data_IF_800318461868
#
_entry.id   IF_800318461868
#
_cell.length_a   1.000
_cell.length_b   1.000
_cell.length_c   1.000
_cell.angle_alpha   90.00
_cell.angle_beta   90.00
_cell.angle_gamma   90.00
#
_symmetry.space_group_name_H-M   'P 1'
#
loop_
_entity.id
_entity.type
_entity.pdbx_description
1 polymer ?
#
# COMPACT_ATOMS: atom_id res chain seq x y z
N UNK A 1 -4.58 -41.56 28.25
CA UNK A 1 -3.42 -40.96 28.83
C UNK A 1 -3.29 -39.92 27.95
N UNK A 2 -3.38 -38.49 28.54
CA UNK A 2 -3.48 -37.29 27.86
C UNK A 2 -2.34 -36.59 29.26
N UNK A 3 -1.33 -36.11 28.33
CA UNK A 3 0.07 -35.94 28.62
C UNK A 3 -0.47 -34.73 29.60
N UNK A 4 -0.26 -34.50 31.39
CA UNK A 4 -0.10 -33.65 31.91
C UNK A 4 1.18 -32.53 32.02
N UNK A 5 1.64 -32.87 31.17
CA UNK A 5 2.88 -31.62 30.45
C UNK A 5 2.56 -30.98 29.33
N UNK A 6 2.47 -29.68 29.36
CA UNK A 6 2.46 -29.64 27.56
C UNK A 6 4.26 -29.40 27.75
N UNK A 7 4.58 -30.09 26.36
CA UNK A 7 5.89 -30.06 25.82
C UNK A 7 6.54 -28.36 26.20
N UNK A 8 7.93 -28.28 26.38
CA UNK A 8 8.55 -27.20 26.37
C UNK A 8 9.08 -27.17 24.93
N UNK A 9 7.98 -26.37 24.13
CA UNK A 9 8.37 -25.88 22.73
C UNK A 9 9.33 -24.79 23.39
N UNK A 10 9.66 -24.75 21.82
CA UNK A 10 11.02 -23.28 22.02
C UNK A 10 10.24 -22.43 21.80
N UNK A 11 10.59 -21.72 23.03
CA UNK A 11 10.09 -19.97 22.43
C UNK A 11 11.25 -19.16 21.86
N UNK A 12 10.62 -19.00 20.65
CA UNK A 12 11.17 -17.81 19.80
C UNK A 12 11.08 -16.33 20.49
N UNK A 13 11.76 -16.40 21.23
CA UNK A 13 12.36 -14.96 21.44
C UNK A 13 12.95 -14.16 20.82
N UNK A 14 13.62 -14.47 19.17
CA UNK A 14 14.05 -13.40 18.67
C UNK A 14 12.85 -13.15 17.13
N UNK A 15 12.95 -11.84 16.88
CA UNK A 15 12.27 -11.39 15.90
C UNK A 15 12.37 -11.75 14.65
N UNK A 16 12.67 -12.94 14.31
CA UNK A 16 13.60 -13.79 13.02
C UNK A 16 12.39 -13.59 11.73
N UNK A 17 11.00 -13.64 12.31
CA UNK A 17 10.27 -13.56 11.17
C UNK A 17 9.54 -12.13 11.21
N UNK A 18 9.93 -11.43 10.83
CA UNK A 18 9.96 -9.91 10.35
C UNK A 18 8.42 -9.66 8.86
N UNK A 19 8.42 -10.73 8.29
CA UNK A 19 7.53 -10.97 7.14
C UNK A 19 6.32 -11.12 7.52
N UNK A 20 5.64 -11.56 8.74
CA UNK A 20 4.24 -11.78 9.26
C UNK A 20 3.59 -10.52 9.78
N UNK A 21 2.07 -9.95 9.22
CA UNK A 21 1.55 -9.15 9.67
C UNK A 21 1.15 -9.31 10.92
N UNK A 22 0.93 -10.56 11.78
CA UNK A 22 0.68 -10.78 13.14
C UNK A 22 1.66 -11.95 13.65
N UNK A 23 2.64 -11.50 14.70
CA UNK A 23 3.63 -12.23 15.28
C UNK A 23 3.68 -12.21 16.44
N UNK A 24 3.91 -14.00 17.78
CA UNK A 24 4.16 -13.91 18.75
C UNK A 24 5.31 -14.17 19.04
N UNK A 25 6.14 -12.45 19.99
CA UNK A 25 7.22 -12.44 20.23
C UNK A 25 7.47 -12.67 21.68
N UNK A 26 8.01 -13.80 22.06
CA UNK A 26 8.18 -13.45 23.53
C UNK A 26 6.82 -14.38 24.64
N UNK A 27 6.28 -12.91 24.79
CA UNK A 27 5.14 -12.84 25.89
C UNK A 27 4.13 -12.57 25.41
N UNK A 28 3.79 -11.79 24.40
CA UNK A 28 3.69 -10.71 23.54
C UNK A 28 2.70 -10.91 22.13
N UNK A 29 1.97 -10.59 21.15
CA UNK A 29 1.69 -10.06 20.06
C UNK A 29 1.72 -8.94 19.75
N UNK A 30 2.80 -9.17 18.16
CA UNK A 30 3.22 -7.46 17.31
C UNK A 30 2.16 -7.76 16.09
N UNK A 31 1.23 -6.84 16.28
CA UNK A 31 0.67 -6.57 14.77
C UNK A 31 1.48 -4.81 13.98
N UNK A 32 1.76 -5.57 12.92
CA UNK A 32 2.74 -4.96 12.37
C UNK A 32 2.26 -4.46 11.07
N UNK A 33 0.67 -4.63 10.57
CA UNK A 33 0.44 -4.36 9.26
C UNK A 33 -0.16 -2.46 9.71
N UNK A 34 0.61 -1.73 10.82
CA UNK A 34 -0.35 -0.86 10.80
C UNK A 34 0.85 0.73 10.11
N UNK A 35 0.39 1.28 9.37
CA UNK A 35 1.07 2.38 8.80
C UNK A 35 1.44 3.31 9.50
N UNK A 36 2.97 4.06 9.35
CA UNK A 36 3.50 5.08 10.03
C UNK A 36 2.97 6.01 10.31
N UNK A 37 2.17 6.66 9.26
CA UNK A 37 1.37 7.84 9.05
C UNK A 37 0.06 7.88 9.91
N UNK A 38 -0.63 6.45 10.31
CA UNK A 38 -1.92 5.76 11.30
C UNK A 38 -1.94 6.17 12.71
N UNK A 39 -3.70 6.44 12.89
CA UNK A 39 -3.57 6.34 14.59
C UNK A 39 -3.24 4.96 14.69
N UNK A 40 -3.03 4.56 15.85
CA UNK A 40 -2.72 3.24 16.46
C UNK A 40 -4.10 2.56 17.09
N UNK A 41 -4.82 3.92 17.73
CA UNK A 41 -6.26 3.76 18.21
C UNK A 41 -7.36 2.77 16.98
N UNK A 42 -7.27 2.79 15.72
CA UNK A 42 -8.42 2.15 14.40
C UNK A 42 -8.14 0.92 14.71
N UNK A 43 -6.24 0.53 14.81
CA UNK A 43 -6.59 -0.59 14.75
C UNK A 43 -6.60 -1.61 16.08
N UNK A 44 -6.58 -0.68 16.97
CA UNK A 44 -6.60 -1.38 18.39
C UNK A 44 -8.12 -1.18 18.88
N UNK A 45 -9.02 -0.61 18.15
CA UNK A 45 -10.34 -0.71 18.34
C UNK A 45 -10.77 -1.82 17.86
N UNK A 46 -10.76 -2.26 16.64
CA UNK A 46 -10.49 -3.64 15.96
C UNK A 46 -10.15 -4.88 16.54
N UNK A 47 -8.91 -5.20 17.13
CA UNK A 47 -8.38 -6.03 17.74
C UNK A 47 -8.68 -6.18 19.04
N UNK A 48 -9.18 -5.38 20.46
CA UNK A 48 -9.87 -5.30 21.24
C UNK A 48 -11.29 -6.03 21.45
N UNK A 49 -12.00 -5.54 20.06
CA UNK A 49 -13.35 -5.92 19.70
C UNK A 49 -13.31 -7.35 19.69
N UNK A 50 -12.33 -7.97 18.58
CA UNK A 50 -12.10 -9.34 18.15
C UNK A 50 -12.22 -10.23 19.21
N UNK A 51 -11.15 -9.94 20.10
CA UNK A 51 -10.69 -10.41 21.42
C UNK A 51 -11.58 -10.53 22.54
N UNK A 52 -12.31 -9.61 22.90
CA UNK A 52 -13.53 -9.59 23.51
C UNK A 52 -14.53 -10.53 22.90
N UNK A 53 -14.84 -10.57 21.53
CA UNK A 53 -16.00 -11.56 20.83
C UNK A 53 -15.49 -13.53 21.65
N UNK A 54 -13.86 -13.36 21.12
CA UNK A 54 -13.54 -14.78 21.37
C UNK A 54 -13.32 -15.38 23.03
N UNK A 55 -13.31 -13.79 23.52
CA UNK A 55 -13.69 -14.40 25.14
C UNK A 55 -14.84 -14.43 25.64
N UNK A 56 -15.66 -13.92 24.81
CA UNK A 56 -17.10 -14.07 25.24
C UNK A 56 -17.81 -15.20 24.72
N UNK A 57 -17.37 -15.82 24.16
CA UNK A 57 -17.80 -17.16 23.60
C UNK A 57 -17.18 -18.26 24.51
N UNK A 58 -15.79 -18.18 24.57
CA UNK A 58 -15.28 -19.08 25.97
C UNK A 58 -15.82 -18.86 26.89
N UNK A 59 -16.13 -17.68 27.36
CA UNK A 59 -16.39 -17.53 29.02
C UNK A 59 -17.92 -18.29 29.28
N UNK A 60 -18.79 -17.70 28.12
CA UNK A 60 -20.38 -18.36 27.94
C UNK A 60 -20.28 -19.85 27.93
N UNK A 61 -19.67 -20.40 27.59
CA UNK A 61 -18.91 -21.71 27.68
C UNK A 61 -18.77 -22.40 29.23
N UNK A 62 -17.74 -22.05 29.17
CA UNK A 62 -17.59 -21.91 30.95
C UNK A 62 -18.31 -22.23 31.85
N UNK A 63 -18.54 -21.05 32.11
CA UNK A 63 -19.71 -20.71 33.00
C UNK A 63 -20.97 -21.76 32.76
N UNK A 64 -21.28 -22.07 31.71
CA UNK A 64 -22.43 -23.72 31.78
C UNK A 64 -21.88 -25.04 31.93
N UNK A 65 -20.57 -25.07 31.93
CA UNK A 65 -20.04 -26.22 32.10
C UNK A 65 -19.78 -26.89 33.73
N UNK A 66 -20.64 -28.00 33.61
CA UNK A 66 -20.26 -28.66 34.87
C UNK A 66 -18.50 -29.01 35.40
N UNK A 67 -17.63 -29.51 33.94
CA UNK A 67 -16.37 -29.63 34.71
C UNK A 67 -15.97 -28.56 33.75
N UNK A 68 -15.29 -27.36 33.57
CA UNK A 68 -14.53 -26.76 33.64
C UNK A 68 -12.97 -26.97 32.28
N UNK A 69 -12.49 -27.96 33.59
CA UNK A 69 -11.06 -28.22 32.25
C UNK A 69 -11.29 -29.20 31.64
N UNK A 70 -12.34 -29.93 31.37
CA UNK A 70 -12.94 -30.68 30.40
C UNK A 70 -13.53 -30.01 29.06
N UNK A 71 -14.40 -28.88 29.49
CA UNK A 71 -14.66 -28.13 28.78
C UNK A 71 -13.64 -26.88 28.09
N UNK A 72 -12.46 -26.57 28.74
CA UNK A 72 -11.24 -25.84 28.33
C UNK A 72 -10.54 -26.22 27.15
N UNK A 73 -9.84 -27.93 27.92
CA UNK A 73 -9.15 -28.57 26.45
C UNK A 73 -10.02 -29.12 25.35
N UNK A 74 -11.63 -28.77 25.38
CA UNK A 74 -12.40 -29.29 24.16
C UNK A 74 -12.36 -27.63 23.38
N UNK A 75 -12.56 -26.37 23.82
CA UNK A 75 -12.28 -25.62 23.38
C UNK A 75 -11.25 -25.30 22.63
N UNK A 76 -10.19 -25.28 23.57
CA UNK A 76 -8.55 -25.06 22.51
C UNK A 76 -8.30 -26.58 21.43
N UNK A 77 -9.03 -27.74 21.79
CA UNK A 77 -8.68 -28.44 20.49
C UNK A 77 -9.68 -27.77 19.19
N UNK A 78 -10.84 -27.23 19.43
CA UNK A 78 -12.21 -27.22 18.74
C UNK A 78 -11.07 -25.64 17.75
N UNK A 79 -10.78 -24.49 19.01
CA UNK A 79 -10.06 -23.70 18.21
C UNK A 79 -9.06 -23.79 16.80
N UNK A 80 -8.39 -24.30 17.81
CA UNK A 80 -7.05 -25.39 16.67
C UNK A 80 -7.45 -25.84 15.65
N UNK A 81 -8.54 -26.64 15.35
CA UNK A 81 -9.46 -27.50 14.51
C UNK A 81 -9.78 -26.37 13.29
N UNK A 82 -10.39 -25.53 13.88
CA UNK A 82 -10.95 -23.98 13.09
C UNK A 82 -10.34 -23.48 12.57
N UNK A 83 -9.27 -23.09 13.25
CA UNK A 83 -8.40 -21.67 12.79
C UNK A 83 -6.78 -21.85 12.74
N UNK A 84 -6.63 -23.00 12.36
CA UNK A 84 -5.20 -23.39 12.21
C UNK A 84 -4.74 -23.01 10.97
N UNK A 85 -5.09 -22.79 10.20
CA UNK A 85 -5.28 -22.29 8.62
C UNK A 85 -4.41 -20.66 8.90
N UNK A 86 -4.60 -20.30 9.72
CA UNK A 86 -3.93 -18.75 9.94
C UNK A 86 -2.77 -19.08 10.42
N UNK A 87 -2.37 -19.82 10.63
CA UNK A 87 -0.77 -20.44 11.90
C UNK A 87 0.15 -20.59 10.24
N UNK A 88 1.00 -19.63 10.22
CA UNK A 88 2.37 -19.83 8.89
C UNK A 88 3.63 -18.92 9.53
N UNK A 89 4.61 -20.10 9.72
CA UNK A 89 6.06 -19.99 9.67
C UNK A 89 7.09 -19.60 8.73
N UNK A 90 6.71 -19.44 7.54
CA UNK A 90 7.28 -19.09 6.30
C UNK A 90 7.87 -18.29 6.02
N UNK A 91 8.06 -17.90 5.23
CA UNK A 91 9.05 -16.52 4.58
C UNK A 91 6.97 -15.62 4.14
N UNK A 92 6.80 -14.57 4.29
CA UNK A 92 5.19 -13.83 4.08
C UNK A 92 5.09 -13.48 2.73
N UNK A 93 6.46 -12.76 2.42
CA UNK A 93 6.80 -12.17 0.96
C UNK A 93 6.91 -13.44 -0.17
N UNK A 94 7.11 -14.66 -0.13
CA UNK A 94 7.07 -15.46 -1.20
C UNK A 94 5.90 -15.64 -1.72
N UNK A 95 6.16 -15.80 -3.72
CA UNK A 95 5.28 -16.08 -4.37
C UNK A 95 4.18 -17.15 -3.91
N UNK A 96 4.84 -18.40 -3.43
CA UNK A 96 4.36 -19.87 -2.97
C UNK A 96 3.70 -19.26 -2.02
N UNK A 97 3.57 -18.46 -0.73
CA UNK A 97 2.68 -18.05 0.12
C UNK A 97 1.41 -17.27 -0.39
N UNK A 98 1.61 -16.87 -1.29
CA UNK A 98 0.63 -15.67 -1.41
C UNK A 98 -0.64 -16.92 -2.52
N UNK A 99 0.37 -17.94 -2.84
CA UNK A 99 -1.02 -19.37 -2.76
C UNK A 99 -1.21 -20.03 -2.61
N UNK A 100 -0.57 -20.05 -1.24
CA UNK A 100 -0.80 -21.29 -0.46
C UNK A 100 -1.92 -20.36 0.52
N UNK A 101 -1.86 -19.02 0.44
CA UNK A 101 -3.06 -18.18 1.64
C UNK A 101 -3.79 -18.09 0.45
N UNK A 102 -4.20 -18.64 -0.36
CA UNK A 102 -5.72 -18.21 -1.45
C UNK A 102 -5.98 -20.01 -1.21
N UNK A 103 -5.45 -20.65 -1.50
CA UNK A 103 -5.76 -22.13 -1.02
C UNK A 103 -6.54 -22.34 0.36
N UNK A 104 -5.90 -21.63 1.31
CA UNK A 104 -6.46 -21.60 2.37
C UNK A 104 -7.65 -20.26 2.76
N UNK A 105 -8.01 -19.91 2.20
CA UNK A 105 -8.79 -18.81 1.98
C UNK A 105 -8.87 -17.86 2.67
N UNK A 106 -7.40 -17.25 2.34
CA UNK A 106 -7.09 -15.86 3.22
C UNK A 106 -7.05 -15.06 2.53
N UNK A 107 -7.75 -13.91 3.17
CA UNK A 107 -8.06 -12.96 1.64
C UNK A 107 -6.67 -11.73 1.80
N UNK A 108 -6.34 -11.51 0.13
CA UNK A 108 -5.04 -10.85 0.10
C UNK A 108 -5.93 -10.04 -0.71
N UNK A 109 -5.66 -8.60 -0.19
CA UNK A 109 -6.48 -7.07 -0.83
C UNK A 109 -5.48 -6.31 -1.05
N UNK A 110 -5.28 -6.28 -2.11
CA UNK A 110 -4.27 -5.31 -2.21
C UNK A 110 -4.09 -3.86 -2.60
N UNK A 111 -5.40 -3.25 -2.54
CA UNK A 111 -5.75 -2.09 -2.40
C UNK A 111 -6.58 -1.33 -1.76
N UNK A 112 -6.39 -0.16 -1.45
CA UNK A 112 -7.13 0.37 0.21
C UNK A 112 -8.39 0.67 -0.09
N UNK A 113 -8.89 0.75 -1.39
CA UNK A 113 -10.59 1.12 -1.51
C UNK A 113 -11.07 0.10 -1.45
N UNK A 114 -10.35 -1.40 -1.91
CA UNK A 114 -11.03 -2.50 -1.78
C UNK A 114 -11.16 -3.15 0.28
N UNK A 115 -10.20 -2.76 0.36
CA UNK A 115 -9.89 -3.55 1.47
C UNK A 115 -10.82 -2.11 2.79
N UNK A 116 -11.65 -0.99 2.20
CA UNK A 116 -12.32 -0.44 2.84
C UNK A 116 -13.35 -0.90 2.92
N UNK A 117 -13.96 -1.06 1.81
CA UNK A 117 -15.13 -2.78 1.85
C UNK A 117 -15.32 -3.50 3.55
N UNK A 118 -14.53 -3.84 3.59
CA UNK A 118 -14.47 -5.00 4.82
C UNK A 118 -15.60 -4.29 6.47
N UNK A 119 -15.78 -2.99 5.98
CA UNK A 119 -16.12 -1.85 7.15
C UNK A 119 -17.57 -2.52 6.85
N UNK A 120 -17.92 -2.40 5.32
CA UNK A 120 -19.32 -2.79 5.10
C UNK A 120 -19.69 -3.89 5.05
N UNK A 121 -19.11 -5.05 5.55
CA UNK A 121 -19.58 -6.23 5.65
C UNK A 121 -20.51 -6.45 6.94
N UNK A 122 -21.50 -8.00 6.98
CA UNK A 122 -22.03 -8.36 7.96
C UNK A 122 -21.45 -8.52 9.03
N UNK A 123 -20.50 -9.41 9.03
CA UNK A 123 -19.63 -9.36 10.03
C UNK A 123 -18.97 -8.75 10.99
N UNK A 124 -18.39 -7.25 10.59
CA UNK A 124 -17.95 -6.17 10.58
C UNK A 124 -19.37 -5.42 11.63
N UNK A 125 -20.56 -5.10 10.72
CA UNK A 125 -21.49 -4.74 11.63
C UNK A 125 -21.66 -5.08 12.63
N UNK A 126 -22.69 -6.98 12.87
CA UNK A 126 -23.07 -7.55 13.34
C UNK A 126 -21.87 -7.70 14.93
N UNK A 127 -20.68 -8.10 14.54
CA UNK A 127 -19.17 -7.82 15.99
C UNK A 127 -19.24 -6.16 16.98
N UNK A 128 -19.53 -5.07 16.21
CA UNK A 128 -18.73 -3.66 16.46
C UNK A 128 -20.63 -3.34 17.38
N UNK A 129 -21.54 -4.06 16.50
CA UNK A 129 -22.93 -3.57 17.45
C UNK A 129 -23.14 -4.25 18.23
N UNK A 130 -22.93 -5.40 18.54
CA UNK A 130 -23.46 -6.55 20.02
C UNK A 130 -22.09 -5.88 21.09
N UNK A 131 -21.13 -5.85 21.18
CA UNK A 131 -20.39 -5.05 21.95
C UNK A 131 -20.72 -3.19 22.07
N UNK A 132 -21.64 -2.69 21.59
CA UNK A 132 -21.74 -1.21 21.40
C UNK A 132 -20.72 -0.05 21.05
N UNK A 133 -19.50 -0.82 20.47
CA UNK A 133 -18.44 0.08 20.08
C UNK A 133 -18.40 0.85 18.85
N UNK A 134 -19.21 0.77 18.29
CA UNK A 134 -19.37 1.34 16.98
C UNK A 134 -21.19 0.65 16.83
N UNK A 135 -21.92 1.92 16.16
CA UNK A 135 -23.09 1.39 15.49
C UNK A 135 -22.87 1.49 13.89
N UNK A 136 -24.05 0.57 13.53
CA UNK A 136 -23.78 0.15 11.50
C UNK A 136 -23.40 1.50 11.19
N UNK A 137 -24.13 2.67 11.43
CA UNK A 137 -24.30 4.20 10.92
C UNK A 137 -22.66 4.80 10.96
N UNK A 138 -22.30 4.61 12.09
CA UNK A 138 -20.88 4.67 12.18
C UNK A 138 -19.83 4.31 11.22
N UNK A 139 -19.82 2.84 11.62
CA UNK A 139 -19.39 2.11 10.80
C UNK A 139 -19.07 2.35 9.28
N UNK A 140 -20.25 2.80 8.86
CA UNK A 140 -20.50 3.17 7.31
C UNK A 140 -20.34 4.46 7.15
N UNK A 141 -20.33 5.40 8.38
CA UNK A 141 -19.86 6.49 7.94
C UNK A 141 -18.18 6.60 7.54
N UNK A 142 -17.35 6.03 8.76
CA UNK A 142 -16.10 5.67 8.81
C UNK A 142 -15.57 5.22 6.94
N UNK A 143 -16.38 4.00 6.61
CA UNK A 143 -16.05 3.91 5.11
C UNK A 143 -15.95 5.16 4.44
N UNK A 144 -17.38 5.23 4.36
CA UNK A 144 -17.37 7.11 2.91
C UNK A 144 -16.13 7.44 3.23
N UNK A 145 -15.44 8.30 4.49
CA UNK A 145 -14.77 8.96 4.82
C UNK A 145 -13.42 8.48 4.44
N UNK A 146 -13.19 6.83 4.81
CA UNK A 146 -11.83 6.53 4.08
C UNK A 146 -11.62 6.34 2.69
N UNK A 147 -12.92 6.09 1.88
CA UNK A 147 -13.26 6.40 0.49
C UNK A 147 -13.05 7.80 0.00
N UNK A 148 -13.14 8.42 0.60
CA UNK A 148 -13.35 9.63 -0.13
C UNK A 148 -12.05 10.43 0.46
N UNK A 149 -11.66 9.86 1.77
CA UNK A 149 -9.80 10.55 2.02
C UNK A 149 -8.88 10.05 0.72
N UNK A 150 -9.67 8.57 0.42
CA UNK A 150 -7.92 8.01 -0.37
C UNK A 150 -8.16 9.31 -2.00
N UNK A 151 -9.50 9.54 -2.36
CA UNK A 151 -9.99 9.44 -3.38
C UNK A 151 -8.76 11.14 -3.36
N UNK A 152 -9.40 11.95 -2.49
CA UNK A 152 -8.79 13.46 -2.29
C UNK A 152 -6.64 13.50 -2.29
N UNK A 153 -6.00 12.58 -1.57
CA UNK A 153 -4.91 12.15 -1.28
C UNK A 153 -4.67 11.78 -2.63
N UNK A 154 -5.31 10.73 -3.56
CA UNK A 154 -4.53 10.45 -4.91
C UNK A 154 -4.80 11.98 -5.70
N UNK A 155 -6.06 12.49 -5.44
CA UNK A 155 -5.82 13.98 -6.57
C UNK A 155 -5.08 14.93 -6.24
N UNK A 156 -4.79 14.99 -5.05
CA UNK A 156 -3.47 16.22 -4.74
C UNK A 156 -2.19 15.49 -5.03
N UNK A 157 -1.87 13.86 -5.11
CA UNK A 157 -0.74 13.80 -5.55
C UNK A 157 -0.26 14.20 -7.02
N UNK A 158 -1.77 13.75 -7.84
CA UNK A 158 -1.76 13.67 -9.31
C UNK A 158 -1.86 15.39 -9.64
N UNK A 159 -2.07 16.04 -8.97
CA UNK A 159 -2.24 17.23 -9.39
C UNK A 159 -0.82 17.91 -9.27
N UNK A 160 -0.09 17.17 -8.18
CA UNK A 160 1.01 17.96 -7.99
C UNK A 160 1.81 17.24 -8.75
N UNK A 161 1.98 16.02 -9.46
CA UNK A 161 2.78 15.36 -10.51
C UNK A 161 2.99 16.32 -11.67
N UNK A 162 1.11 16.92 -11.95
CA UNK A 162 0.73 17.27 -13.09
C UNK A 162 1.69 18.67 -12.78
N UNK A 163 1.53 19.32 -11.82
CA UNK A 163 2.23 20.64 -11.81
C UNK A 163 3.63 20.60 -11.88
N UNK A 164 4.43 19.62 -11.16
CA UNK A 164 5.87 19.24 -11.31
C UNK A 164 6.17 19.24 -12.64
N UNK A 165 5.80 18.27 -13.31
CA UNK A 165 6.02 17.76 -14.94
C UNK A 165 6.29 19.49 -15.93
N UNK A 166 4.64 19.92 -15.52
CA UNK A 166 4.66 20.88 -16.85
C UNK A 166 5.58 22.48 -16.27
N UNK A 167 6.10 23.03 -15.23
CA UNK A 167 6.82 23.63 -14.31
C UNK A 167 8.32 23.09 -14.25
N UNK A 168 8.50 22.25 -14.10
CA UNK A 168 9.73 22.02 -13.37
C UNK A 168 10.43 20.97 -14.61
N UNK A 169 9.83 19.58 -15.01
CA UNK A 169 10.94 18.95 -15.86
C UNK A 169 10.71 19.15 -16.94
N UNK A 170 9.52 19.15 -17.87
CA UNK A 170 9.72 19.64 -19.06
C UNK A 170 10.03 21.04 -19.55
N UNK A 171 10.17 21.75 -18.69
CA UNK A 171 10.65 22.92 -19.04
C UNK A 171 12.91 22.63 -18.63
N UNK A 172 12.98 21.75 -17.87
CA UNK A 172 14.23 21.72 -17.51
C UNK A 172 15.06 20.69 -18.55
N UNK A 173 14.04 20.13 -19.36
CA UNK A 173 14.48 19.07 -20.34
C UNK A 173 14.68 19.50 -21.94
N UNK A 174 13.82 20.48 -22.10
CA UNK A 174 14.03 21.25 -23.17
C UNK A 174 14.68 21.74 -23.16
N UNK A 175 15.38 22.95 -22.15
CA UNK A 175 16.39 23.23 -22.37
C UNK A 175 17.91 22.60 -22.55
N UNK A 176 17.85 21.36 -21.51
CA UNK A 176 18.59 20.54 -22.30
C UNK A 176 19.01 19.78 -23.47
N UNK A 177 17.55 19.91 -23.98
CA UNK A 177 17.85 19.34 -25.43
C UNK A 177 18.37 20.24 -26.40
N UNK A 178 17.92 21.86 -26.29
CA UNK A 178 18.36 22.70 -26.89
C UNK A 178 19.90 22.97 -26.88
N UNK A 179 21.06 23.08 -25.32
CA UNK A 179 22.12 22.43 -25.60
C UNK A 179 22.55 21.50 -26.36
N UNK A 180 21.70 20.57 -26.01
CA UNK A 180 22.49 18.93 -27.15
C UNK A 180 22.25 19.16 -28.06
N UNK A 181 21.41 20.19 -28.79
CA UNK A 181 20.88 20.74 -30.28
C UNK A 181 22.24 21.76 -30.83
N UNK A 182 22.67 22.21 -29.90
CA UNK A 182 23.23 23.54 -30.11
C UNK A 182 25.07 22.76 -30.43
N UNK A 183 25.16 21.96 -29.74
CA UNK A 183 26.35 21.06 -29.55
C UNK A 183 26.52 20.36 -30.99
N UNK A 184 25.74 20.02 -31.50
CA UNK A 184 25.18 18.90 -32.70
C UNK A 184 25.60 19.89 -33.66
N UNK A 185 24.98 21.35 -33.83
CA UNK A 185 25.30 21.63 -34.63
C UNK A 185 26.78 22.68 -34.78
N UNK A 186 27.44 22.62 -33.63
CA UNK A 186 28.65 23.54 -33.73
C UNK A 186 29.81 22.33 -34.18
N UNK A 187 29.43 20.95 -33.50
CA UNK A 187 30.42 20.20 -33.69
C UNK A 187 30.01 19.46 -35.41
N UNK A 188 29.56 19.79 -36.15
CA UNK A 188 28.95 19.68 -37.70
C UNK A 188 29.96 20.99 -38.11
N UNK A 189 29.60 21.67 -37.76
CA UNK A 189 30.34 23.16 -38.26
C UNK A 189 32.08 22.97 -38.40
N UNK A 190 32.25 22.24 -37.58
CA UNK A 190 33.80 22.30 -36.82
C UNK A 190 34.58 21.22 -37.49
N UNK A 191 33.39 20.51 -38.87
CA UNK A 191 33.75 19.10 -39.60
C UNK A 191 34.09 17.95 -38.52
N UNK A 192 33.61 17.54 -37.02
CA UNK A 192 34.00 16.88 -36.11
C UNK A 192 32.18 15.90 -36.06
N UNK A 193 32.85 14.20 -35.52
CA UNK A 193 32.04 13.26 -35.45
C UNK A 193 30.79 13.83 -34.60
N UNK A 194 29.33 13.85 -34.65
CA UNK A 194 28.24 14.15 -33.96
C UNK A 194 27.43 13.17 -33.39
N UNK A 195 27.77 12.36 -33.54
CA UNK A 195 27.19 10.69 -33.33
C UNK A 195 27.09 10.39 -31.97
N UNK A 196 27.91 10.80 -30.79
CA UNK A 196 27.60 10.75 -29.09
C UNK A 196 26.22 11.88 -29.11
N UNK A 197 26.41 12.76 -29.39
CA UNK A 197 25.48 14.09 -28.92
C UNK A 197 24.19 14.59 -29.62
N UNK A 198 24.08 13.59 -30.99
CA UNK A 198 23.06 12.97 -31.56
C UNK A 198 22.15 12.12 -31.14
N UNK A 199 22.55 11.22 -30.52
CA UNK A 199 22.52 9.82 -30.05
C UNK A 199 21.58 10.39 -28.38
N UNK A 200 22.14 10.82 -27.82
CA UNK A 200 21.76 11.40 -26.60
C UNK A 200 20.50 12.41 -26.53
N UNK A 201 20.93 13.52 -27.61
CA UNK A 201 19.23 14.47 -28.22
C UNK A 201 18.11 13.40 -28.53
N UNK A 202 18.17 12.29 -29.49
CA UNK A 202 17.49 11.32 -29.89
C UNK A 202 16.82 10.92 -28.44
N UNK A 203 17.52 10.37 -27.20
CA UNK A 203 17.00 9.57 -26.10
C UNK A 203 16.45 10.90 -25.71
N UNK A 204 16.82 12.07 -25.40
CA UNK A 204 15.74 12.84 -24.04
C UNK A 204 14.97 13.01 -25.29
N UNK A 205 14.65 13.81 -26.75
CA UNK A 205 13.83 14.17 -27.22
C UNK A 205 12.88 13.46 -27.22
N UNK A 206 12.95 11.77 -27.49
CA UNK A 206 12.18 10.68 -27.17
C UNK A 206 11.25 10.16 -25.79
N UNK A 207 11.76 10.61 -24.79
CA UNK A 207 10.95 10.55 -23.05
C UNK A 207 10.71 11.73 -23.18
N UNK A 208 11.03 13.00 -23.69
CA UNK A 208 10.36 14.08 -23.42
C UNK A 208 9.25 14.40 -24.04
N UNK A 209 8.79 14.07 -25.14
CA UNK A 209 7.63 13.59 -26.05
C UNK A 209 6.64 12.65 -25.39
N UNK A 210 7.29 11.68 -24.99
CA UNK A 210 6.57 10.83 -24.22
C UNK A 210 5.43 11.20 -22.77
N UNK A 211 6.40 11.70 -22.00
CA UNK A 211 6.39 12.87 -21.13
C UNK A 211 5.33 13.80 -21.06
N UNK A 212 5.04 14.31 -22.44
CA UNK A 212 4.31 15.41 -22.71
C UNK A 212 2.97 14.90 -23.17
N UNK A 213 3.11 13.55 -23.30
CA UNK A 213 1.67 12.65 -23.81
C UNK A 213 1.44 12.27 -22.66
N UNK A 214 2.17 11.49 -21.57
CA UNK A 214 1.48 11.36 -20.22
C UNK A 214 1.32 12.47 -19.49
N UNK A 215 1.82 13.60 -20.01
CA UNK A 215 0.84 14.83 -18.83
C UNK A 215 -0.33 15.07 -19.12
N UNK A 216 -0.70 14.92 -20.17
CA UNK A 216 -1.30 15.08 -21.02
C UNK A 216 -2.79 14.04 -20.75
N UNK A 217 -2.26 13.05 -20.25
CA UNK A 217 -2.70 12.54 -20.16
C UNK A 217 -3.65 12.33 -18.79
N UNK A 218 -2.85 12.62 -18.08
CA UNK A 218 -2.55 12.80 -16.53
C UNK A 218 -3.62 13.57 -16.34
N UNK A 219 -3.63 14.94 -16.81
CA UNK A 219 -4.63 16.07 -17.10
C UNK A 219 -5.78 15.41 -17.44
N UNK A 220 -5.93 14.69 -18.67
CA UNK A 220 -7.58 14.60 -18.62
C UNK A 220 -8.26 13.38 -17.80
N UNK A 221 -7.51 12.62 -16.83
CA UNK A 221 -7.90 11.66 -16.15
C UNK A 221 -8.35 11.97 -14.85
N UNK A 222 -7.49 13.41 -14.26
CA UNK A 222 -7.80 14.31 -13.20
C UNK A 222 -9.53 14.85 -13.86
N UNK A 223 -9.11 15.65 -14.94
CA UNK A 223 -10.25 15.86 -15.05
C UNK A 223 -11.92 15.46 -15.04
N UNK A 224 -11.97 14.54 -15.98
CA UNK A 224 -12.61 12.95 -15.36
C UNK A 224 -13.00 12.76 -14.43
N UNK A 225 -12.20 12.29 -13.54
CA UNK A 225 -11.79 11.82 -12.13
C UNK A 225 -12.57 12.95 -10.85
N UNK A 226 -12.71 14.05 -11.33
CA UNK A 226 -13.10 15.89 -10.45
C UNK A 226 -14.85 15.77 -10.73
N UNK A 227 -14.95 15.19 -12.00
CA UNK A 227 -16.87 15.29 -12.41
C UNK A 227 -17.20 14.44 -11.70
N UNK A 228 -17.06 12.98 -11.16
CA UNK A 228 -17.75 12.09 -10.57
C UNK A 228 -17.94 12.66 -9.35
N UNK A 229 -19.09 12.16 -8.82
CA UNK A 229 -20.05 12.08 -7.56
C UNK A 229 -20.03 11.49 -6.49
N UNK A 230 -20.42 10.30 -7.43
CA UNK A 230 -20.64 9.05 -6.32
C UNK A 230 -19.25 8.67 -5.77
N UNK A 231 -19.32 8.72 -4.67
CA UNK A 231 -17.81 8.57 -3.58
C UNK A 231 -16.93 7.11 -3.90
N UNK A 232 -17.46 6.17 -4.05
CA UNK A 232 -16.79 4.87 -4.35
C UNK A 232 -15.94 5.11 -6.01
N UNK A 233 -17.07 4.93 -7.12
CA UNK A 233 -16.82 4.92 -8.36
C UNK A 233 -15.50 6.29 -8.40
N UNK A 234 -15.98 7.59 -7.59
CA UNK A 234 -15.03 8.42 -7.90
C UNK A 234 -13.22 7.63 -7.14
N UNK A 235 -13.27 6.97 -6.02
CA UNK A 235 -11.98 6.21 -5.82
C UNK A 235 -11.86 5.52 -6.60
N UNK A 236 -12.36 4.61 -7.37
CA UNK A 236 -11.78 3.65 -7.87
C UNK A 236 -11.27 4.11 -9.23
N UNK A 237 -12.39 5.33 -9.82
CA UNK A 237 -11.67 6.10 -11.02
C UNK A 237 -10.25 6.54 -10.17
N UNK A 238 -10.07 7.12 -9.29
CA UNK A 238 -8.60 7.84 -8.50
C UNK A 238 -7.89 6.45 -8.75
N UNK A 239 -7.83 5.93 -8.31
CA UNK A 239 -6.70 4.32 -8.12
C UNK A 239 -6.91 3.64 -9.91
N UNK A 240 -7.81 3.42 -10.48
CA UNK A 240 -7.60 2.80 -11.77
C UNK A 240 -6.77 3.72 -13.04
N UNK A 241 -7.13 5.00 -12.75
CA UNK A 241 -7.06 6.17 -14.17
C UNK A 241 -5.89 7.35 -13.75
N UNK A 242 -5.86 7.56 -12.89
CA UNK A 242 -5.27 8.48 -12.19
C UNK A 242 -4.08 8.38 -11.36
N UNK A 243 -3.83 7.23 -10.50
CA UNK A 243 -2.84 6.64 -9.68
C UNK A 243 -1.79 6.49 -11.10
N UNK A 244 -2.54 5.19 -12.41
CA UNK A 244 -1.66 4.69 -13.06
C UNK A 244 -1.24 5.48 -14.26
N UNK A 245 -1.60 6.84 -14.13
CA UNK A 245 -1.38 7.74 -15.50
C UNK A 245 -0.11 8.61 -14.70
N UNK A 246 -0.37 8.92 -13.14
CA UNK A 246 0.55 9.58 -12.85
C UNK A 246 2.14 8.93 -12.50
N UNK A 247 1.50 7.47 -12.22
CA UNK A 247 2.88 6.66 -12.00
C UNK A 247 3.64 6.15 -13.57
N UNK A 248 2.85 6.23 -14.38
CA UNK A 248 3.79 5.64 -15.73
C UNK A 248 4.46 7.19 -16.66
N UNK A 249 3.44 8.61 -15.87
CA UNK A 249 4.07 9.76 -15.97
C UNK A 249 5.40 9.81 -15.58
N UNK A 250 6.16 9.21 -14.24
CA UNK A 250 7.01 9.34 -13.36
C UNK A 250 7.80 8.88 -14.09
N UNK A 251 7.29 7.21 -14.52
CA UNK A 251 8.86 6.66 -15.21
C UNK A 251 9.49 7.15 -16.58
N UNK A 252 9.23 7.91 -17.00
CA UNK A 252 9.91 8.68 -18.01
C UNK A 252 10.59 9.70 -17.46
N UNK A 253 9.95 10.83 -16.53
CA UNK A 253 10.74 11.47 -15.67
C UNK A 253 12.12 10.92 -14.76
N UNK A 254 11.89 10.01 -14.23
CA UNK A 254 12.82 9.16 -13.21
C UNK A 254 13.68 8.76 -14.76
N UNK A 255 13.65 8.29 -15.82
CA UNK A 255 14.59 8.01 -16.77
C UNK A 255 15.21 8.93 -17.47
N UNK A 256 14.79 10.26 -17.78
CA UNK A 256 15.30 11.23 -17.95
C UNK A 256 16.10 11.92 -16.78
N UNK A 257 15.58 11.48 -15.43
CA UNK A 257 16.88 11.83 -14.46
C UNK A 257 18.07 11.33 -14.47
N UNK A 258 18.12 9.63 -15.25
CA UNK A 258 19.71 9.24 -15.46
C UNK A 258 20.85 9.46 -16.24
N UNK A 259 19.96 10.51 -17.24
CA UNK A 259 20.52 10.90 -18.51
C UNK A 259 20.72 12.36 -18.74
N UNK A 260 20.09 13.47 -17.68
CA UNK A 260 20.26 14.11 -17.49
C UNK A 260 21.71 14.69 -16.17
N UNK A 261 22.44 16.32 -16.67
CA UNK A 261 23.49 16.37 -15.72
C UNK A 261 22.65 16.74 -14.70
N UNK A 262 23.12 16.60 -13.20
CA UNK A 262 22.67 17.44 -12.32
C UNK A 262 22.48 18.96 -12.29
N UNK A 263 23.47 19.51 -12.43
CA UNK A 263 22.63 20.96 -13.04
C UNK A 263 21.55 21.71 -14.02
N UNK A 264 21.50 20.69 -14.32
CA UNK A 264 20.23 21.12 -15.40
C UNK A 264 18.57 20.33 -14.79
N UNK A 265 19.24 19.32 -13.77
CA UNK A 265 18.06 18.69 -12.96
C UNK A 265 17.15 19.81 -11.94
N UNK A 266 16.26 19.78 -12.07
CA UNK A 266 14.92 21.18 -11.37
C UNK A 266 15.12 21.15 -9.54
N UNK A 267 15.40 19.21 -9.45
CA UNK A 267 14.73 19.11 -7.74
C UNK A 267 16.38 18.15 -7.06
N UNK A 268 16.60 18.20 -6.18
CA UNK A 268 17.30 17.00 -5.28
C UNK A 268 16.82 15.71 -6.19
N UNK A 269 18.26 15.00 -6.11
CA UNK A 269 18.20 13.74 -6.54
C UNK A 269 17.97 13.08 -5.13
N UNK A 270 17.90 11.45 -5.11
CA UNK A 270 17.54 10.75 -4.07
C UNK A 270 18.90 10.66 -3.18
N UNK A 271 20.13 10.73 -3.55
CA UNK A 271 21.08 10.38 -2.95
C UNK A 271 21.00 11.77 -2.00
N UNK A 272 20.94 13.15 -2.69
CA UNK A 272 20.96 14.34 -1.97
C UNK A 272 19.98 14.30 -0.95
N UNK A 273 19.02 13.56 -0.87
CA UNK A 273 17.73 13.94 0.08
C UNK A 273 18.00 12.97 0.87
N UNK A 274 18.81 11.83 1.08
CA UNK A 274 19.25 10.41 1.66
C UNK A 274 20.57 10.49 2.40
N UNK A 275 21.40 11.59 2.15
CA UNK A 275 22.74 11.18 2.50
C UNK A 275 23.31 12.73 2.72
N UNK A 276 22.93 13.82 1.95
CA UNK A 276 23.13 15.50 2.70
C UNK A 276 22.33 16.19 3.47
N UNK A 277 21.57 15.38 4.24
CA UNK A 277 20.68 16.62 4.81
C UNK A 277 21.34 17.12 6.06
#
# INVERSE_FOLDING_TARGET
MGVDLLPRFPLDNSDRNRTSPFAFTGNKFEFRMVGSAMSCASPNIVLNTIAAESFDEFATRLEKSKNVKKEASAIVAEVIKNHKRVIFNGNGYSAEWEKEAEKRGLPNVKNSVDAHKAFTTRKAKDIFAKYGVLSNEELHSRYEIYIEQYAKIINIEGQTALKMAKTLFIPSVIRYAETLSDAVIKAKQAGVSTKTQSQLLEEVTFLLESAVKKTAALESELAKAAKIQETVKKAETYRDNVFTAFTSLREDIDALETIMPEAAWPVPVYSEMLFNL
#
